data_IF_934309473556
#
_entry.id   IF_934309473556
#
_cell.length_a   1.000
_cell.length_b   1.000
_cell.length_c   1.000
_cell.angle_alpha   90.00
_cell.angle_beta   90.00
_cell.angle_gamma   90.00
#
_symmetry.space_group_name_H-M   'P 1'
#
loop_
_entity.id
_entity.type
_entity.pdbx_description
1 polymer ?
#
# COMPACT_ATOMS: atom_id res chain seq x y z
N UNK A 1 10.02 -9.42 10.67
CA UNK A 1 10.84 -9.08 9.46
C UNK A 1 11.08 -7.61 9.49
N UNK A 2 11.76 -6.75 9.22
CA UNK A 2 12.30 -5.40 9.58
C UNK A 2 11.81 -4.14 9.66
N UNK A 3 10.28 -4.65 8.87
CA UNK A 3 8.94 -3.23 8.62
C UNK A 3 8.33 -3.83 10.24
N UNK A 4 8.07 -5.00 10.88
CA UNK A 4 7.25 -5.00 11.85
C UNK A 4 8.41 -4.67 12.91
N UNK A 5 9.55 -4.65 13.20
CA UNK A 5 10.08 -3.95 13.93
C UNK A 5 10.07 -2.15 14.44
N UNK A 6 9.91 -2.17 12.95
CA UNK A 6 9.76 -0.15 12.81
C UNK A 6 8.46 0.29 12.89
N UNK A 7 7.76 -0.76 12.57
CA UNK A 7 5.94 -0.35 12.90
C UNK A 7 5.73 0.01 14.42
N UNK A 8 6.57 -0.98 15.29
CA UNK A 8 6.44 -1.10 16.87
C UNK A 8 7.24 0.22 17.10
N UNK A 9 8.12 0.70 16.36
CA UNK A 9 8.63 2.02 16.77
C UNK A 9 7.75 3.16 16.27
N UNK A 10 6.92 3.11 15.24
CA UNK A 10 6.16 4.38 14.77
C UNK A 10 6.98 4.37 13.32
N UNK A 11 7.93 4.12 13.13
CA UNK A 11 9.09 5.09 11.90
C UNK A 11 8.39 4.51 10.62
N UNK A 12 7.24 5.43 10.87
CA UNK A 12 6.55 5.38 8.92
C UNK A 12 7.32 5.58 7.85
N UNK A 13 8.71 6.62 7.77
CA UNK A 13 9.30 6.82 6.86
C UNK A 13 10.59 5.63 6.66
N UNK A 14 10.80 4.68 7.89
CA UNK A 14 11.64 3.42 7.92
C UNK A 14 10.71 2.55 6.79
N UNK A 15 9.03 2.48 7.62
CA UNK A 15 8.26 1.47 7.12
C UNK A 15 8.05 1.15 5.45
N UNK A 16 8.29 2.91 4.86
CA UNK A 16 8.08 3.16 3.55
C UNK A 16 9.51 3.07 2.99
N UNK A 17 9.93 3.02 3.27
CA UNK A 17 11.75 2.75 2.34
C UNK A 17 11.85 0.76 2.44
N UNK A 18 11.48 0.34 3.49
CA UNK A 18 11.32 -1.36 3.32
C UNK A 18 10.58 -1.84 2.29
N UNK A 19 9.20 -1.41 2.87
CA UNK A 19 8.40 -1.91 1.62
C UNK A 19 8.35 -1.32 0.53
N UNK A 20 8.79 -0.43 0.18
CA UNK A 20 9.00 -0.20 -1.00
C UNK A 20 10.51 -1.11 -1.97
N UNK A 21 11.38 -1.02 -1.36
CA UNK A 21 12.18 -2.21 -2.22
C UNK A 21 11.45 -3.72 -2.14
N UNK A 22 10.44 -3.86 -0.76
CA UNK A 22 10.09 -5.24 -0.90
C UNK A 22 9.04 -4.84 -2.15
N UNK A 23 8.38 -4.34 -2.37
CA UNK A 23 7.42 -3.90 -3.36
C UNK A 23 7.85 -4.37 -4.54
N UNK A 24 8.75 -3.49 -4.88
CA UNK A 24 9.50 -3.09 -6.24
C UNK A 24 10.58 -4.78 -6.42
N UNK A 25 11.15 -5.51 -5.92
CA UNK A 25 11.69 -6.62 -5.71
C UNK A 25 10.39 -7.09 -6.07
N UNK A 26 9.25 -7.57 -5.52
CA UNK A 26 8.93 -8.70 -5.67
C UNK A 26 7.24 -8.33 -5.80
N UNK A 27 6.90 -7.26 -6.44
CA UNK A 27 5.53 -7.24 -6.98
C UNK A 27 5.11 -8.27 -8.21
N UNK A 28 5.81 -9.06 -9.21
CA UNK A 28 5.62 -9.68 -10.21
C UNK A 28 6.08 -11.73 -10.22
N UNK A 29 6.28 -11.20 -8.75
CA UNK A 29 7.15 -12.83 -8.25
C UNK A 29 6.98 -13.36 -6.91
N UNK A 30 5.97 -12.71 -5.91
CA UNK A 30 5.43 -13.00 -5.05
C UNK A 30 3.93 -13.88 -4.60
N UNK A 31 3.78 -14.30 -6.65
CA UNK A 31 2.26 -15.36 -6.26
C UNK A 31 1.17 -14.70 -4.80
N UNK A 32 0.81 -15.62 -4.45
CA UNK A 32 -0.87 -14.63 -3.59
C UNK A 32 -0.05 -13.94 -2.27
N UNK A 33 1.37 -13.57 -2.19
CA UNK A 33 1.92 -12.56 -1.27
C UNK A 33 2.16 -10.99 -1.69
N UNK A 34 1.34 -11.30 -3.15
CA UNK A 34 1.86 -10.01 -3.83
C UNK A 34 -0.02 -8.94 -3.42
N UNK A 35 -0.96 -9.36 -3.34
CA UNK A 35 -2.15 -8.76 -2.59
C UNK A 35 -1.73 -8.03 -0.96
N UNK A 36 -1.21 -9.12 0.03
CA UNK A 36 -0.91 -8.41 1.33
C UNK A 36 0.56 -7.12 1.24
N UNK A 37 1.48 -7.49 0.35
CA UNK A 37 2.22 -7.09 0.26
C UNK A 37 1.90 -5.49 -1.03
N UNK A 38 1.63 -5.50 -1.18
CA UNK A 38 0.63 -4.23 -1.90
C UNK A 38 -0.33 -3.36 -0.82
N UNK A 39 -1.11 -4.20 -0.44
CA UNK A 39 -2.10 -3.24 1.00
C UNK A 39 -1.06 -2.53 1.95
N UNK A 40 -0.07 -3.58 2.50
CA UNK A 40 0.92 -3.12 3.21
C UNK A 40 2.04 -1.76 2.59
N UNK A 41 2.64 -1.97 1.43
CA UNK A 41 3.17 -0.42 0.21
C UNK A 41 1.61 0.58 0.21
N UNK A 42 0.81 0.40 -0.04
CA UNK A 42 -0.15 1.28 -0.33
C UNK A 42 -0.72 2.27 1.54
N UNK A 43 -0.41 1.60 2.23
CA UNK A 43 -0.47 1.86 3.44
C UNK A 43 0.19 2.75 3.96
N UNK A 44 1.71 2.41 3.77
CA UNK A 44 3.09 3.00 4.06
C UNK A 44 3.33 4.08 3.42
N UNK A 45 2.72 4.17 1.93
CA UNK A 45 2.65 5.50 1.05
C UNK A 45 1.45 6.46 1.57
N UNK A 46 0.35 5.97 2.04
CA UNK A 46 -0.32 6.79 2.99
C UNK A 46 -0.23 7.69 3.88
N UNK A 47 0.76 7.09 4.91
CA UNK A 47 1.35 7.31 6.43
C UNK A 47 2.23 8.47 6.02
N UNK A 48 3.14 7.99 4.78
CA UNK A 48 3.71 9.37 4.60
C UNK A 48 3.74 9.99 3.25
N UNK A 49 2.18 10.29 3.56
CA UNK A 49 1.70 11.31 2.34
C UNK A 49 2.24 11.28 0.68
N UNK A 50 2.42 10.05 0.35
CA UNK A 50 3.23 9.34 -0.57
C UNK A 50 1.98 8.99 -2.23
N UNK A 51 1.55 9.94 -1.89
CA UNK A 51 -0.04 10.19 -2.99
C UNK A 51 0.28 9.38 -4.74
N UNK A 52 1.67 9.81 -4.71
CA UNK A 52 2.13 9.59 -6.60
C UNK A 52 1.85 8.29 -6.56
N UNK A 53 2.77 7.92 -5.45
CA UNK A 53 3.34 6.12 -5.40
C UNK A 53 2.22 5.44 -5.09
N UNK A 54 0.94 5.90 -4.02
CA UNK A 54 -0.23 5.02 -3.75
C UNK A 54 -1.04 4.92 -5.22
N UNK A 55 -0.73 6.07 -6.07
CA UNK A 55 -1.60 5.94 -7.14
C UNK A 55 -1.30 4.76 -8.39
N UNK A 56 0.49 4.86 -8.22
CA UNK A 56 0.78 4.03 -9.24
C UNK A 56 0.57 2.59 -8.70
N UNK A 57 0.71 2.32 -7.43
CA UNK A 57 0.19 0.97 -6.69
C UNK A 57 -1.21 0.58 -6.78
N UNK A 58 -2.53 1.52 -6.83
CA UNK A 58 -3.41 1.54 -7.33
C UNK A 58 -3.54 0.77 -8.53
N UNK A 59 -3.20 1.78 -9.40
CA UNK A 59 -3.32 1.48 -11.26
C UNK A 59 -2.46 -0.30 -11.90
N UNK A 60 -1.40 -0.61 -11.12
CA UNK A 60 -0.66 -1.42 -10.97
C UNK A 60 -1.54 -2.80 -10.55
N UNK A 61 -2.27 -2.46 -9.24
CA UNK A 61 -2.99 -3.43 -8.80
C UNK A 61 -4.29 -3.93 -9.74
N UNK A 62 -4.55 -2.57 -9.97
CA UNK A 62 -5.85 -2.88 -11.54
C UNK A 62 -5.37 -3.46 -12.39
N UNK A 63 -4.53 -3.39 -12.87
CA UNK A 63 -3.70 -3.96 -14.55
C UNK A 63 -3.62 -5.68 -13.93
N UNK A 64 -3.49 -5.57 -13.07
CA UNK A 64 -3.33 -7.26 -12.16
C UNK A 64 -4.47 -7.76 -12.21
N UNK A 65 -5.48 -7.29 -11.93
CA UNK A 65 -6.90 -8.00 -11.40
C UNK A 65 -6.55 -7.71 -9.80
N UNK A 66 -5.55 -7.19 -9.62
CA UNK A 66 -5.61 -7.50 -7.66
C UNK A 66 -6.81 -6.64 -7.43
N UNK A 67 -7.20 -6.74 -5.78
CA UNK A 67 -8.32 -6.31 -4.79
C UNK A 67 -7.27 -5.09 -4.07
N UNK A 68 -7.31 -4.31 -4.15
CA UNK A 68 -6.67 -3.31 -3.04
C UNK A 68 -7.74 -3.03 -1.73
N UNK A 69 -7.71 -3.12 -0.74
CA UNK A 69 -8.71 -3.35 0.31
C UNK A 69 -9.57 -1.43 0.42
N UNK A 70 -10.48 -1.49 0.84
CA UNK A 70 -11.30 -0.52 0.44
C UNK A 70 -11.67 0.10 -0.60
N UNK A 71 -11.08 -0.02 -1.56
CA UNK A 71 -11.43 0.10 -3.27
C UNK A 71 -12.01 -1.25 -3.45
N UNK A 72 -13.04 -0.69 -3.82
CA UNK A 72 -14.11 -1.64 -4.53
C UNK A 72 -13.45 -2.38 -6.29
N UNK A 73 -14.77 -2.90 -6.85
CA UNK A 73 -14.50 -3.59 -8.08
C UNK A 73 -14.58 -2.83 -9.20
N UNK A 74 -14.59 -2.09 -8.78
CA UNK A 74 -15.09 -0.51 -9.89
C UNK A 74 -13.62 0.28 -10.15
N UNK A 75 -13.64 0.90 -11.41
CA UNK A 75 -12.76 1.52 -11.53
C UNK A 75 -12.48 2.86 -10.29
N UNK A 76 -11.32 2.64 -9.51
CA UNK A 76 -10.97 3.75 -9.16
C UNK A 76 -11.06 4.87 -9.41
N UNK A 77 -12.33 5.71 -9.13
CA UNK A 77 -11.82 7.17 -8.94
C UNK A 77 -11.24 7.65 -8.35
N UNK A 78 -10.57 9.32 -8.69
CA UNK A 78 -9.56 9.94 -7.49
C UNK A 78 -10.16 10.23 -6.24
N UNK A 79 -11.45 10.46 -6.24
CA UNK A 79 -12.15 10.69 -5.04
C UNK A 79 -12.06 9.72 -4.62
N UNK A 80 -12.37 8.46 -5.13
CA UNK A 80 -12.86 7.14 -4.22
C UNK A 80 -10.86 6.90 -3.45
N UNK A 81 -10.13 6.94 -4.48
CA UNK A 81 -8.70 6.89 -4.05
C UNK A 81 -8.22 8.09 -2.84
N UNK A 82 -8.66 9.18 -2.76
CA UNK A 82 -8.44 9.91 -1.79
C UNK A 82 -8.94 9.56 -0.67
N UNK A 83 -10.45 9.25 -0.90
CA UNK A 83 -10.81 8.20 0.43
C UNK A 83 -10.08 7.38 1.20
N UNK A 84 -9.55 6.55 0.30
CA UNK A 84 -9.43 5.73 0.78
C UNK A 84 -7.91 5.66 1.00
N UNK A 85 -7.04 7.04 0.64
CA UNK A 85 -5.79 7.61 1.04
C UNK A 85 -5.89 7.62 2.24
N UNK A 86 -7.08 9.00 2.77
CA UNK A 86 -7.07 9.24 4.04
C UNK A 86 -7.34 7.80 5.08
N UNK A 87 -8.51 7.48 4.88
CA UNK A 87 -8.37 6.22 5.95
C UNK A 87 -7.37 5.51 5.70
N UNK A 88 -6.17 5.14 5.32
CA UNK A 88 -5.09 4.38 5.28
C UNK A 88 -4.08 5.61 6.04
N UNK A 89 -4.10 6.86 5.65
CA UNK A 89 -3.31 7.53 6.44
C UNK A 89 -3.96 7.53 8.20
N UNK A 90 -5.20 7.79 8.28
CA UNK A 90 -5.23 8.40 9.46
C UNK A 90 -5.76 6.78 10.51
N UNK A 91 -6.12 5.58 10.23
CA UNK A 91 -6.71 4.26 10.43
C UNK A 91 -5.40 3.60 11.30
N UNK A 92 -5.66 2.85 12.30
CA UNK A 92 -4.82 1.43 12.39
C UNK A 92 -5.14 0.63 11.87
N UNK A 93 -4.70 0.35 10.53
CA UNK A 93 -5.92 -1.10 9.75
C UNK A 93 -4.04 -2.06 10.03
N UNK A 94 -5.23 -2.81 10.74
CA UNK A 94 -3.93 -4.33 11.35
C UNK A 94 -3.00 -5.20 10.10
N UNK A 95 -1.84 -5.15 10.71
CA UNK A 95 -0.68 -6.37 9.61
C UNK A 95 -1.01 -7.39 9.95
#
# INVERSE_FOLDING_TARGET
MRAETLFHANDWPGIYRELSIAFDAAKYAAGQNQRPLLNHYLEACAKNNKWREFKKGVAWAQYLGIKVRFLGQDEPSDDNMRYVFGLMRNGYITW
#
